data_IF_227707256013
#
_entry.id   IF_227707256013
#
_cell.length_a   1.000
_cell.length_b   1.000
_cell.length_c   1.000
_cell.angle_alpha   90.00
_cell.angle_beta   90.00
_cell.angle_gamma   90.00
#
_symmetry.space_group_name_H-M   'P 1'
#
loop_
_entity.id
_entity.type
_entity.pdbx_description
1 polymer ?
#
# COMPACT_ATOMS: atom_id res chain seq x y z
N UNK A 1 -12.34 14.11 11.90
CA UNK A 1 -13.28 13.58 12.52
C UNK A 1 -14.56 13.39 11.95
N UNK A 2 -15.11 12.40 12.35
CA UNK A 2 -16.82 12.11 11.71
C UNK A 2 -17.38 12.65 12.44
N UNK A 3 -18.47 13.62 11.99
CA UNK A 3 -19.38 14.12 13.10
C UNK A 3 -19.91 13.55 13.50
N UNK A 4 -20.45 11.71 13.28
CA UNK A 4 -21.23 11.17 14.21
C UNK A 4 -19.96 10.29 15.15
N UNK A 5 -19.07 10.78 15.11
CA UNK A 5 -18.12 9.53 16.19
C UNK A 5 -18.29 9.95 17.51
N UNK A 6 -18.80 8.98 17.97
CA UNK A 6 -19.25 8.95 19.59
C UNK A 6 -18.38 8.59 20.50
N UNK A 7 -16.96 7.69 19.88
CA UNK A 7 -15.97 7.58 20.98
C UNK A 7 -14.83 7.70 20.41
N UNK A 8 -13.31 7.68 21.20
CA UNK A 8 -12.22 8.05 20.33
C UNK A 8 -11.54 6.51 21.05
N UNK A 9 -10.36 5.93 19.89
CA UNK A 9 -9.77 5.08 20.34
C UNK A 9 -8.19 5.87 20.96
N UNK A 10 -7.97 5.75 22.12
CA UNK A 10 -6.57 6.15 22.42
C UNK A 10 -5.58 4.72 23.11
N UNK A 11 -4.62 4.97 22.43
CA UNK A 11 -3.67 3.60 22.15
C UNK A 11 -2.15 4.51 22.61
N UNK A 12 -1.09 3.72 22.64
CA UNK A 12 0.07 3.55 23.43
C UNK A 12 0.72 4.09 22.00
N UNK A 13 1.43 4.75 21.93
CA UNK A 13 2.47 4.87 20.48
C UNK A 13 3.24 4.16 20.70
N UNK A 14 3.44 3.35 19.61
CA UNK A 14 4.72 2.62 19.04
C UNK A 14 5.50 2.90 18.24
N UNK A 15 6.83 2.91 18.77
CA UNK A 15 7.86 3.43 17.60
C UNK A 15 8.41 2.03 17.26
N UNK A 16 8.31 2.38 15.84
CA UNK A 16 8.97 1.30 14.85
C UNK A 16 8.82 1.92 13.14
N UNK A 17 9.51 0.41 12.92
CA UNK A 17 9.12 0.32 11.16
C UNK A 17 7.86 0.12 11.04
N UNK A 18 7.12 0.49 10.35
CA UNK A 18 5.92 0.32 9.50
C UNK A 18 5.39 -0.29 8.10
N UNK A 19 4.83 -1.93 8.43
CA UNK A 19 4.41 -2.85 7.48
C UNK A 19 3.27 -3.04 6.77
N UNK A 20 2.89 -3.63 6.01
CA UNK A 20 2.16 -4.24 5.25
C UNK A 20 2.54 -5.19 5.04
N UNK A 21 0.98 -6.47 5.05
CA UNK A 21 1.34 -7.89 4.58
C UNK A 21 0.16 -8.44 3.85
N UNK A 22 0.51 -8.49 2.73
CA UNK A 22 -0.88 -9.45 2.24
C UNK A 22 -0.74 -11.01 2.14
N UNK A 23 -1.52 -11.89 1.66
CA UNK A 23 -1.35 -12.66 1.29
C UNK A 23 -2.89 -13.60 1.63
N UNK A 24 -2.79 -15.37 1.97
CA UNK A 24 -3.79 -16.23 1.79
C UNK A 24 -3.36 -16.78 3.52
N UNK A 25 -4.86 -17.12 3.95
CA UNK A 25 -4.60 -18.34 5.37
C UNK A 25 -5.03 -19.28 4.31
N UNK A 26 -4.41 -20.31 5.00
CA UNK A 26 -4.83 -21.86 4.26
C UNK A 26 -4.65 -23.03 5.85
N UNK A 27 -5.42 -23.93 5.87
CA UNK A 27 -5.18 -24.82 7.26
C UNK A 27 -4.47 -23.99 8.53
N UNK A 28 -5.11 -22.89 8.91
CA UNK A 28 -4.11 -21.69 9.89
C UNK A 28 -3.25 -21.11 9.83
N UNK A 29 -2.47 -21.43 8.49
CA UNK A 29 -0.64 -20.55 8.15
C UNK A 29 -1.04 -19.71 7.11
N UNK A 30 -0.44 -19.02 7.28
CA UNK A 30 -0.07 -17.61 6.30
C UNK A 30 0.74 -18.09 5.09
N UNK A 31 0.58 -17.74 4.21
CA UNK A 31 1.51 -17.84 2.59
C UNK A 31 1.25 -16.45 2.40
N UNK A 32 2.63 -15.66 2.73
CA UNK A 32 2.39 -14.34 2.31
C UNK A 32 2.46 -14.04 0.86
N UNK A 33 2.16 -13.51 0.16
CA UNK A 33 2.38 -13.17 -1.22
C UNK A 33 3.82 -11.65 -1.22
N UNK A 34 3.40 -10.57 -0.05
CA UNK A 34 4.10 -9.50 0.21
C UNK A 34 4.12 -9.06 1.33
N UNK A 35 5.13 -8.52 1.68
CA UNK A 35 5.58 -7.98 3.28
C UNK A 35 6.25 -6.61 2.68
N UNK A 36 5.47 -5.61 2.71
CA UNK A 36 6.10 -3.98 1.91
C UNK A 36 6.31 -3.09 3.19
N UNK A 37 7.09 -2.35 2.83
CA UNK A 37 7.27 -1.22 4.05
C UNK A 37 6.54 -0.13 3.44
N UNK A 38 5.79 0.49 4.15
CA UNK A 38 5.11 1.91 4.48
C UNK A 38 6.21 2.95 4.70
N UNK A 39 6.29 4.19 3.54
CA UNK A 39 6.39 5.35 3.68
C UNK A 39 5.49 6.40 4.42
N UNK A 40 5.79 7.01 5.18
CA UNK A 40 4.65 7.49 5.80
C UNK A 40 5.52 9.20 5.79
N UNK A 41 4.76 10.14 6.44
CA UNK A 41 4.95 11.19 6.51
C UNK A 41 5.87 11.43 7.92
N UNK A 42 6.40 12.17 8.63
CA UNK A 42 6.71 12.62 10.10
C UNK A 42 6.02 12.83 10.88
N UNK A 43 6.04 12.95 12.36
CA UNK A 43 5.13 13.03 12.71
C UNK A 43 4.96 14.40 13.04
N UNK A 44 3.55 15.25 13.18
CA UNK A 44 2.76 13.92 14.04
C UNK A 44 1.39 13.25 12.84
N UNK A 45 2.09 13.51 11.80
CA UNK A 45 0.48 13.01 11.03
C UNK A 45 0.87 11.64 10.71
N UNK A 46 1.92 11.09 10.62
CA UNK A 46 1.71 9.20 9.90
C UNK A 46 1.21 8.73 8.77
N UNK A 47 1.00 10.21 7.71
CA UNK A 47 0.22 9.70 6.81
C UNK A 47 1.06 8.48 5.58
N UNK A 48 0.24 7.89 5.41
CA UNK A 48 1.03 7.16 4.14
C UNK A 48 1.08 7.89 3.19
N UNK A 49 2.41 7.68 2.67
CA UNK A 49 2.99 7.75 1.21
C UNK A 49 3.27 7.25 0.17
N UNK A 50 3.11 5.70 0.27
CA UNK A 50 3.24 4.99 -0.43
C UNK A 50 4.23 3.89 0.69
N UNK A 51 4.78 2.95 -0.52
CA UNK A 51 5.04 1.62 0.02
C UNK A 51 6.12 1.25 -0.80
N UNK A 52 7.04 0.11 -0.50
CA UNK A 52 8.20 -0.62 -1.23
C UNK A 52 7.99 -1.60 -1.28
N UNK A 53 8.68 -2.72 -2.08
CA UNK A 53 8.99 -4.05 -1.47
C UNK A 53 9.92 -4.56 -3.10
N UNK A 54 11.03 -5.70 -2.91
CA UNK A 54 11.12 -6.40 -1.20
C UNK A 54 12.13 -5.20 -0.45
N UNK A 55 11.63 -5.79 0.87
CA UNK A 55 12.42 -4.91 2.23
C UNK A 55 13.45 -5.94 2.45
N UNK A 56 14.58 -5.17 3.13
CA UNK A 56 15.43 -6.01 3.73
C UNK A 56 14.85 -6.27 5.20
N UNK A 57 15.32 -7.12 5.53
CA UNK A 57 14.78 -7.27 6.98
C UNK A 57 15.54 -8.49 7.77
N UNK A 58 16.07 -8.37 8.62
CA UNK A 58 16.53 -9.11 9.99
C UNK A 58 16.43 -10.57 9.98
N UNK A 59 17.20 -11.07 9.97
CA UNK A 59 17.28 -12.71 9.83
C UNK A 59 15.93 -13.43 10.85
N UNK A 60 15.40 -14.45 10.23
CA UNK A 60 14.28 -14.71 10.54
C UNK A 60 12.88 -13.99 10.73
N UNK A 61 13.10 -13.14 10.46
CA UNK A 61 12.01 -11.72 10.56
C UNK A 61 10.69 -12.64 9.94
N UNK A 62 10.48 -13.09 8.69
CA UNK A 62 9.33 -13.28 7.86
C UNK A 62 9.12 -14.78 8.73
N UNK A 63 10.01 -15.78 8.76
CA UNK A 63 9.44 -16.74 9.77
C UNK A 63 8.60 -16.30 11.44
N UNK A 64 9.13 -15.64 12.20
CA UNK A 64 8.50 -14.63 13.38
C UNK A 64 7.22 -14.20 13.11
N UNK A 65 7.42 -13.15 12.12
CA UNK A 65 5.92 -12.66 11.25
C UNK A 65 4.83 -13.51 10.92
N UNK A 66 5.23 -15.01 10.21
CA UNK A 66 4.35 -16.00 10.16
C UNK A 66 4.01 -16.53 11.61
N UNK A 67 4.71 -16.95 12.42
CA UNK A 67 4.02 -17.19 13.49
C UNK A 67 3.20 -16.25 14.40
N UNK A 68 3.31 -15.19 14.56
CA UNK A 68 2.38 -13.69 14.55
C UNK A 68 1.29 -13.63 14.26
N UNK A 69 1.46 -13.83 12.89
CA UNK A 69 0.02 -14.21 12.11
C UNK A 69 -1.13 -15.50 12.25
N UNK A 70 -0.09 -16.41 12.56
CA UNK A 70 -0.97 -17.82 12.60
C UNK A 70 -1.86 -17.27 14.12
N UNK A 71 -1.28 -17.02 15.13
CA UNK A 71 -1.86 -16.74 16.59
C UNK A 71 -2.57 -15.61 16.45
N UNK A 72 -2.74 -14.68 15.49
CA UNK A 72 -3.99 -14.01 15.41
C UNK A 72 -5.05 -14.16 14.77
N UNK A 73 -4.59 -15.11 13.28
CA UNK A 73 -5.67 -15.70 12.63
C UNK A 73 -6.63 -17.15 13.39
N UNK A 74 -5.77 -17.80 13.96
CA UNK A 74 -6.68 -18.42 14.96
C UNK A 74 -7.45 -17.96 16.00
N UNK A 75 -6.71 -16.67 16.51
CA UNK A 75 -7.70 -16.05 17.82
C UNK A 75 -9.05 -15.37 17.00
N UNK A 76 -8.65 -15.15 15.82
CA UNK A 76 -10.12 -14.50 14.97
C UNK A 76 -10.64 -15.34 14.29
N UNK A 77 -10.70 -16.60 14.08
CA UNK A 77 -10.77 -18.02 13.65
C UNK A 77 -10.54 -17.79 11.98
N UNK A 78 -9.50 -16.75 11.59
CA UNK A 78 -9.28 -16.43 10.22
C UNK A 78 -8.38 -18.21 9.86
N UNK A 79 -9.51 -18.86 8.71
CA UNK A 79 -9.15 -19.85 7.44
C UNK A 79 -9.44 -19.77 6.28
N UNK A 80 -8.83 -19.90 5.38
CA UNK A 80 -9.24 -20.47 3.73
C UNK A 80 -9.87 -18.68 3.04
N UNK A 81 -8.42 -18.01 4.05
CA UNK A 81 -8.93 -16.26 3.07
C UNK A 81 -8.23 -15.42 2.83
N UNK A 82 -8.36 -14.73 1.77
CA UNK A 82 -7.16 -13.40 1.76
C UNK A 82 -6.96 -12.78 2.72
N UNK A 83 -5.89 -12.28 3.25
CA UNK A 83 -5.72 -11.34 4.52
C UNK A 83 -4.63 -10.30 4.01
N UNK A 84 -5.28 -9.18 4.89
CA UNK A 84 -4.26 -7.72 4.75
C UNK A 84 -3.96 -7.18 5.78
N UNK A 85 -2.50 -7.31 6.71
CA UNK A 85 -2.69 -7.08 7.68
C UNK A 85 -1.35 -5.73 7.86
N UNK A 86 -1.61 -4.98 8.80
CA UNK A 86 -0.84 -3.65 9.05
C UNK A 86 -0.23 -3.64 9.82
N UNK A 87 1.26 -3.63 10.62
CA UNK A 87 1.77 -3.99 11.88
C UNK A 87 2.95 -3.07 11.73
N UNK A 88 3.03 -2.67 13.08
CA UNK A 88 4.54 -2.04 13.74
C UNK A 88 5.80 -3.54 13.99
N UNK A 89 7.26 -2.90 13.62
CA UNK A 89 8.00 -3.94 13.82
C UNK A 89 9.07 -2.69 14.74
N UNK A 90 9.12 -2.77 16.03
CA UNK A 90 9.83 -2.19 16.91
C UNK A 90 11.74 -2.48 16.72
N UNK A 91 11.77 -3.47 16.66
CA UNK A 91 13.26 -3.92 16.20
C UNK A 91 13.17 -5.51 17.05
N UNK A 92 11.98 -6.16 17.58
CA UNK A 92 12.18 -7.09 18.31
C UNK A 92 10.57 -7.59 18.07
N UNK A 93 9.82 -7.09 18.38
CA UNK A 93 8.18 -7.77 18.68
C UNK A 93 7.67 -6.83 17.10
N UNK A 94 6.28 -7.77 17.29
CA UNK A 94 5.59 -7.20 15.89
C UNK A 94 4.42 -6.92 17.10
N UNK A 95 3.44 -5.24 16.61
CA UNK A 95 2.33 -5.09 17.17
C UNK A 95 1.34 -4.63 15.74
N UNK A 96 0.32 -5.57 15.60
CA UNK A 96 -0.65 -5.48 14.83
C UNK A 96 -1.37 -3.91 15.23
N UNK A 97 -1.97 -3.54 13.98
CA UNK A 97 -2.44 -2.54 14.10
C UNK A 97 -3.64 -2.73 13.38
N UNK A 98 -3.94 -3.75 12.50
CA UNK A 98 -4.99 -4.05 12.00
C UNK A 98 -4.99 -5.12 11.10
N UNK A 99 -6.20 -6.01 10.98
CA UNK A 99 -5.64 -7.21 9.89
C UNK A 99 -7.61 -7.42 9.18
N UNK A 100 -7.46 -7.27 8.24
CA UNK A 100 -8.74 -7.70 7.47
C UNK A 100 -8.69 -8.79 6.63
N UNK A 101 -9.95 -9.73 6.77
CA UNK A 101 -10.16 -11.21 6.12
C UNK A 101 -10.26 -10.48 4.55
N UNK A 102 -10.29 -10.21 3.86
CA UNK A 102 -9.38 -9.49 2.63
C UNK A 102 -8.67 -8.96 1.78
N UNK A 103 -9.01 -9.02 0.41
CA UNK A 103 -7.91 -8.40 -0.29
C UNK A 103 -7.42 -6.49 0.33
N UNK A 104 -6.24 -6.26 -0.66
CA UNK A 104 -6.06 -4.94 0.09
C UNK A 104 -6.36 -3.95 -1.18
N UNK A 105 -7.17 -2.84 -0.95
CA UNK A 105 -7.21 -1.30 -2.18
C UNK A 105 -6.23 -0.64 -2.66
N UNK A 106 -6.29 0.53 -3.17
CA UNK A 106 -5.93 1.09 -4.02
C UNK A 106 -4.67 0.71 -4.52
N UNK A 107 -4.65 0.02 -5.46
CA UNK A 107 -3.86 -0.64 -6.20
C UNK A 107 -3.32 -1.66 -6.15
N UNK A 108 -3.17 -1.75 -5.11
CA UNK A 108 -2.34 -3.30 -4.22
C UNK A 108 -2.61 -4.17 -5.19
N UNK A 109 -3.65 -4.74 -4.91
CA UNK A 109 -4.17 -5.64 -5.27
C UNK A 109 -4.12 -6.27 -6.86
N UNK A 110 -4.31 -5.18 -7.66
CA UNK A 110 -4.50 -5.64 -9.01
C UNK A 110 -3.32 -4.98 -10.24
N UNK A 111 -2.47 -4.53 -8.80
CA UNK A 111 -1.43 -3.60 -9.82
C UNK A 111 0.29 -4.10 -9.01
N UNK A 112 0.02 -3.37 -7.73
CA UNK A 112 1.51 -3.80 -7.24
C UNK A 112 1.73 -4.98 -6.79
N UNK A 113 1.07 -5.89 -6.47
CA UNK A 113 1.24 -7.16 -6.18
C UNK A 113 1.39 -8.06 -6.90
N UNK A 114 0.35 -8.05 -8.38
CA UNK A 114 1.04 -8.77 -9.17
C UNK A 114 2.11 -8.50 -9.82
N UNK A 115 2.45 -6.96 -10.37
CA UNK A 115 4.32 -7.10 -10.21
C UNK A 115 5.13 -7.54 -9.42
N UNK A 116 5.19 -7.22 -8.52
CA UNK A 116 6.10 -7.34 -7.23
C UNK A 116 6.71 -8.83 -7.13
N UNK A 117 4.85 -9.64 -7.75
CA UNK A 117 5.39 -11.20 -7.26
C UNK A 117 5.40 -12.00 -7.98
N UNK A 118 4.73 -11.50 -9.10
CA UNK A 118 4.14 -12.13 -10.64
C UNK A 118 2.76 -13.15 -10.53
N UNK A 119 2.15 -12.87 -9.27
CA UNK A 119 1.59 -13.88 -9.35
C UNK A 119 -0.06 -13.01 -8.66
N UNK A 120 -1.19 -13.72 -9.74
CA UNK A 120 -2.74 -13.12 -9.77
C UNK A 120 -3.05 -13.24 -8.23
N UNK A 121 -3.50 -11.91 -7.72
CA UNK A 121 -3.91 -12.46 -6.40
C UNK A 121 -5.42 -12.76 -6.38
N UNK A 122 -6.18 -12.03 -7.88
CA UNK A 122 -7.79 -12.12 -7.91
C UNK A 122 -7.71 -13.65 -7.82
N UNK A 123 -7.26 -14.42 -9.21
CA UNK A 123 -7.61 -15.58 -9.53
C UNK A 123 -7.36 -16.72 -8.34
N UNK A 124 -5.69 -16.54 -7.12
CA UNK A 124 -5.92 -17.31 -6.01
C UNK A 124 -7.06 -16.96 -4.88
N UNK A 125 -7.50 -15.93 -4.80
CA UNK A 125 -9.14 -15.64 -4.34
C UNK A 125 -9.92 -16.29 -4.69
N UNK A 126 -10.33 -15.77 -5.92
CA UNK A 126 -11.25 -16.86 -6.78
C UNK A 126 -11.74 -18.04 -6.64
N UNK A 127 -10.15 -19.25 -6.56
CA UNK A 127 -10.22 -20.56 -6.57
C UNK A 127 -10.23 -21.20 -5.02
N UNK A 128 -10.25 -19.93 -3.92
CA UNK A 128 -10.18 -20.22 -2.26
C UNK A 128 -11.38 -20.23 -1.97
N UNK A 129 -12.04 -19.24 -3.03
CA UNK A 129 -13.56 -18.86 -2.59
C UNK A 129 -14.59 -19.90 -3.07
N UNK A 130 -14.38 -20.56 -4.31
CA UNK A 130 -14.47 -22.15 -5.27
C UNK A 130 -14.29 -23.47 -3.81
N UNK A 131 -13.76 -23.16 -3.06
CA UNK A 131 -13.12 -24.11 -2.02
C UNK A 131 -12.19 -25.41 -3.25
N UNK A 132 -11.28 -24.78 -3.92
CA UNK A 132 -10.43 -25.07 -4.88
C UNK A 132 -9.29 -25.74 -3.61
N UNK A 133 -8.32 -26.91 -3.81
CA UNK A 133 -7.02 -27.21 -3.28
C UNK A 133 -5.60 -26.20 -3.88
N UNK A 134 -5.29 -25.02 -3.03
CA UNK A 134 -4.41 -23.97 -3.71
C UNK A 134 -3.26 -24.53 -2.96
N UNK A 135 -2.28 -24.65 -4.47
CA UNK A 135 -0.98 -24.33 -4.15
C UNK A 135 -0.45 -22.96 -4.59
N UNK A 136 0.00 -22.12 -3.51
CA UNK A 136 0.19 -20.98 -3.57
C UNK A 136 1.57 -20.99 -3.70
N UNK A 137 2.00 -20.12 -5.10
CA UNK A 137 3.74 -20.49 -6.25
C UNK A 137 4.33 -19.53 -5.07
N UNK A 138 5.67 -19.93 -5.29
CA UNK A 138 6.68 -18.89 -4.27
C UNK A 138 6.44 -17.97 -5.10
N UNK A 139 6.49 -16.16 -4.62
CA UNK A 139 6.36 -14.95 -5.04
C UNK A 139 7.50 -14.34 -5.01
N UNK A 140 7.66 -13.89 -6.77
CA UNK A 140 9.27 -13.00 -7.04
C UNK A 140 9.26 -12.24 -6.22
N UNK A 141 10.68 -11.53 -5.84
CA UNK A 141 10.81 -10.26 -5.08
C UNK A 141 11.00 -9.19 -6.56
N UNK A 142 10.40 -8.97 -6.92
CA UNK A 142 10.57 -7.37 -7.91
C UNK A 142 10.52 -6.50 -7.57
N UNK A 143 11.92 -5.66 -7.44
CA UNK A 143 11.50 -4.39 -7.05
C UNK A 143 10.69 -3.13 -7.44
N UNK A 144 9.56 -3.14 -6.88
CA UNK A 144 8.48 -2.45 -6.89
C UNK A 144 8.14 -0.82 -5.64
N UNK A 145 7.96 0.22 -6.33
CA UNK A 145 7.60 1.41 -5.52
C UNK A 145 6.26 1.43 -6.02
N UNK A 146 5.82 1.96 -4.81
CA UNK A 146 4.06 3.00 -5.57
C UNK A 146 4.17 3.94 -4.25
N UNK A 147 3.91 4.81 -5.20
CA UNK A 147 3.53 6.36 -3.96
C UNK A 147 2.23 6.96 -4.71
N UNK A 148 1.56 7.56 -3.42
CA UNK A 148 0.34 8.33 -3.86
C UNK A 148 0.62 9.69 -4.49
N UNK A 149 -0.38 9.88 -5.24
CA UNK A 149 -0.14 11.47 -6.09
C UNK A 149 -0.76 12.46 -4.88
N UNK A 150 0.15 13.73 -4.89
CA UNK A 150 -0.27 14.42 -3.42
C UNK A 150 0.32 15.98 -4.08
N UNK A 151 -0.89 16.53 -4.80
CA UNK A 151 -1.08 17.56 -4.74
C UNK A 151 -1.52 18.91 -3.79
N UNK A 152 -0.95 19.95 -4.26
CA UNK A 152 -1.09 21.04 -2.84
C UNK A 152 -2.71 21.14 -2.72
N UNK A 153 -2.86 21.86 -1.59
CA UNK A 153 -4.41 21.73 -1.73
C UNK A 153 -4.98 23.32 -2.42
N UNK A 154 -6.12 23.35 -2.77
CA UNK A 154 -6.70 24.37 -4.37
C UNK A 154 -7.99 23.60 -4.59
N UNK A 155 -7.96 24.62 -6.06
CA UNK A 155 -8.76 24.09 -7.14
C UNK A 155 -8.20 23.86 -8.42
N UNK A 156 -8.22 22.75 -9.07
CA UNK A 156 -7.60 22.32 -9.99
C UNK A 156 -8.05 22.97 -11.66
N UNK A 157 -7.54 23.85 -11.69
CA UNK A 157 -7.48 24.10 -13.09
C UNK A 157 -6.78 23.55 -14.33
N UNK A 158 -6.17 22.99 -14.19
CA UNK A 158 -5.73 21.76 -15.34
C UNK A 158 -4.62 21.36 -14.73
N UNK A 159 -4.95 19.24 -15.73
CA UNK A 159 -3.87 18.73 -15.51
C UNK A 159 -2.58 18.35 -15.78
N UNK A 160 -1.65 18.22 -15.73
CA UNK A 160 -0.52 17.92 -16.92
C UNK A 160 -1.28 17.02 -17.93
N UNK A 161 -0.72 16.87 -18.98
CA UNK A 161 -0.46 15.80 -20.37
C UNK A 161 0.05 14.37 -19.07
N UNK A 162 -0.98 13.60 -19.91
CA UNK A 162 -0.70 12.19 -18.39
C UNK A 162 0.00 10.88 -19.35
N UNK A 163 0.18 10.78 -20.68
CA UNK A 163 0.35 10.02 -21.39
C UNK A 163 1.78 9.75 -21.37
N UNK A 164 2.93 11.50 -21.34
CA UNK A 164 3.90 11.05 -21.16
C UNK A 164 4.48 10.37 -19.72
N UNK A 165 3.62 11.09 -18.80
CA UNK A 165 4.23 9.92 -17.17
C UNK A 165 3.63 8.29 -17.03
N UNK A 166 2.48 7.82 -18.18
CA UNK A 166 2.03 6.59 -17.96
C UNK A 166 3.22 5.54 -18.67
N UNK A 167 3.30 6.45 -20.27
CA UNK A 167 4.14 5.69 -21.12
C UNK A 167 5.82 5.88 -20.93
N UNK A 168 6.03 6.21 -19.17
CA UNK A 168 7.97 5.88 -18.99
C UNK A 168 7.90 4.25 -18.84
N UNK A 169 9.16 4.34 -19.20
CA UNK A 169 9.56 2.86 -19.29
C UNK A 169 9.53 2.00 -17.67
N UNK A 170 9.82 2.54 -16.82
CA UNK A 170 9.66 2.47 -15.30
C UNK A 170 8.07 2.71 -14.64
N UNK A 171 7.42 2.62 -15.43
CA UNK A 171 5.84 2.86 -14.87
C UNK A 171 5.20 1.75 -15.30
N UNK A 172 4.97 0.87 -14.21
CA UNK A 172 3.92 -0.24 -14.63
C UNK A 172 2.64 0.10 -14.46
N UNK A 173 2.04 0.83 -13.46
CA UNK A 173 0.93 1.67 -13.50
C UNK A 173 0.87 3.00 -13.26
N UNK A 174 -0.46 3.69 -13.80
CA UNK A 174 -0.29 5.22 -13.40
C UNK A 174 -1.43 5.32 -12.82
N UNK A 175 -2.11 5.71 -12.47
CA UNK A 175 -4.03 5.96 -12.42
C UNK A 175 -3.94 7.81 -11.26
N UNK A 176 -4.78 8.60 -12.32
CA UNK A 176 -4.99 9.52 -12.00
C UNK A 176 -6.42 9.93 -11.56
N UNK A 177 -7.27 10.28 -10.11
CA UNK A 177 -8.47 10.27 -10.44
C UNK A 177 -9.19 11.79 -10.11
N UNK A 178 -7.90 12.61 -10.72
CA UNK A 178 -8.47 14.31 -10.38
C UNK A 178 -8.90 14.67 -11.65
N UNK A 179 -9.80 15.81 -11.67
CA UNK A 179 -10.74 16.66 -12.48
C UNK A 179 -9.99 17.95 -12.49
N UNK A 180 -10.30 18.35 -13.56
CA UNK A 180 -10.15 19.98 -13.70
C UNK A 180 -11.59 20.79 -13.17
N UNK A 181 -11.49 22.04 -12.14
CA UNK A 181 -12.77 21.93 -11.15
C UNK A 181 -13.02 21.41 -9.72
N UNK A 182 -11.81 19.98 -9.50
CA UNK A 182 -11.93 19.73 -8.13
C UNK A 182 -10.80 20.17 -7.12
N UNK A 183 -11.71 20.31 -5.76
CA UNK A 183 -11.42 20.86 -4.48
C UNK A 183 -10.43 19.95 -4.22
N UNK A 184 -8.80 20.30 -4.01
CA UNK A 184 -8.21 18.84 -2.93
C UNK A 184 -8.13 20.39 -1.77
N UNK A 185 -8.78 19.61 -0.53
CA UNK A 185 -8.27 19.86 0.84
C UNK A 185 -7.09 20.16 1.34
N UNK A 186 -7.15 20.33 2.30
CA UNK A 186 -5.46 20.09 3.11
C UNK A 186 -6.21 18.74 4.02
N UNK A 187 -5.18 18.26 3.65
CA UNK A 187 -4.55 16.54 3.97
C UNK A 187 -4.57 16.74 5.34
N UNK A 188 -5.71 16.27 6.44
CA UNK A 188 -5.94 16.33 7.67
C UNK A 188 -5.66 14.57 8.00
N UNK A 189 -6.26 13.55 6.89
CA UNK A 189 -6.49 12.18 7.45
C UNK A 189 -5.46 11.32 6.38
N UNK A 190 -5.56 10.01 6.43
CA UNK A 190 -4.94 8.98 5.67
C UNK A 190 -5.87 9.16 4.34
N UNK A 191 -6.66 8.96 4.81
CA UNK A 191 -7.90 8.85 3.49
C UNK A 191 -8.21 9.84 2.17
N UNK A 192 -7.86 11.28 2.59
CA UNK A 192 -7.68 12.27 1.95
C UNK A 192 -6.63 12.47 0.96
N UNK A 193 -5.65 11.51 1.22
CA UNK A 193 -4.25 11.53 0.68
C UNK A 193 -4.23 10.65 -0.54
N UNK A 194 -5.51 9.26 -0.49
CA UNK A 194 -5.64 7.87 -1.65
C UNK A 194 -6.22 8.81 -2.66
N UNK A 195 -7.29 9.66 -2.39
CA UNK A 195 -7.98 10.20 -3.36
C UNK A 195 -7.29 10.44 -4.77
N UNK A 196 -6.51 11.44 -4.72
CA UNK A 196 -5.92 11.46 -5.94
C UNK A 196 -5.18 10.68 -7.05
N UNK A 197 -4.96 9.66 -6.29
CA UNK A 197 -4.57 8.54 -7.58
C UNK A 197 -2.99 8.43 -6.97
N UNK A 198 -2.12 7.34 -7.95
CA UNK A 198 -1.32 6.67 -7.29
C UNK A 198 -0.10 6.39 -8.58
N UNK A 199 0.95 6.28 -8.72
CA UNK A 199 1.81 5.50 -9.50
C UNK A 199 2.73 4.33 -9.06
N UNK A 200 2.80 3.12 -9.61
CA UNK A 200 3.96 1.76 -9.63
C UNK A 200 4.38 2.18 -10.61
N UNK A 201 5.66 1.83 -9.79
CA UNK A 201 7.32 2.22 -10.67
C UNK A 201 8.03 0.82 -10.36
N UNK A 202 8.79 0.33 -11.43
CA UNK A 202 9.99 -0.80 -11.41
C UNK A 202 11.49 -0.42 -10.87
N UNK A 203 12.40 -0.67 -10.37
CA UNK A 203 13.63 -0.68 -11.12
C UNK A 203 14.85 -1.54 -11.06
N UNK A 204 15.80 -2.03 -11.14
CA UNK A 204 16.83 -2.63 -10.70
C UNK A 204 16.91 -3.11 -9.22
N UNK A 205 16.65 -2.02 -8.70
CA UNK A 205 16.58 -1.90 -6.89
C UNK A 205 15.19 -1.02 -6.43
N UNK A 206 15.27 -1.61 -4.97
CA UNK A 206 14.13 -0.63 -4.33
C UNK A 206 14.32 0.50 -4.54
N UNK A 207 15.30 0.87 -4.04
CA UNK A 207 16.06 2.33 -4.18
C UNK A 207 15.68 3.15 -6.01
N UNK A 208 16.48 2.75 -6.88
CA UNK A 208 16.00 2.76 -7.94
C UNK A 208 14.43 3.38 -8.42
N UNK A 209 13.85 1.95 -7.75
CA UNK A 209 11.91 1.68 -8.36
C UNK A 209 11.45 3.05 -7.29
N UNK A 210 11.87 3.33 -6.02
CA UNK A 210 11.63 4.50 -5.58
C UNK A 210 12.11 5.93 -6.30
N UNK A 211 13.08 6.33 -6.38
CA UNK A 211 13.13 7.50 -7.14
C UNK A 211 12.39 7.16 -8.46
N UNK A 212 12.37 6.38 -9.22
CA UNK A 212 10.96 6.65 -10.62
C UNK A 212 10.50 6.54 -9.87
N UNK A 213 9.68 6.62 -8.83
CA UNK A 213 8.46 7.06 -8.61
C UNK A 213 8.29 8.83 -8.40
N UNK A 214 9.65 9.02 -7.71
CA UNK A 214 9.54 10.58 -6.92
C UNK A 214 9.66 11.17 -8.00
N UNK A 215 10.08 10.53 -8.94
CA UNK A 215 10.42 11.43 -10.35
C UNK A 215 9.02 11.68 -11.53
N UNK A 216 8.17 10.82 -11.09
CA UNK A 216 6.64 10.53 -11.82
C UNK A 216 6.02 11.30 -10.95
N UNK A 217 5.87 11.66 -9.44
CA UNK A 217 5.23 12.24 -8.38
C UNK A 217 5.52 13.71 -8.72
N UNK A 218 6.78 14.09 -8.46
CA UNK A 218 7.21 15.47 -8.95
C UNK A 218 7.00 16.09 -10.26
N UNK A 219 6.71 15.37 -11.34
CA UNK A 219 6.91 15.70 -12.67
C UNK A 219 5.26 16.30 -12.82
N UNK A 220 4.29 14.89 -12.16
CA UNK A 220 2.45 15.42 -12.24
C UNK A 220 2.56 16.67 -11.13
N UNK A 221 3.12 17.00 -10.19
CA UNK A 221 2.96 17.90 -9.38
C UNK A 221 3.18 18.91 -10.06
N UNK A 222 4.23 19.20 -11.03
CA UNK A 222 4.95 20.59 -11.84
C UNK A 222 4.07 21.06 -12.71
N UNK A 223 3.75 20.08 -13.20
CA UNK A 223 2.64 20.27 -14.35
C UNK A 223 1.11 20.63 -13.78
N UNK A 224 0.60 20.38 -12.89
CA UNK A 224 -0.67 20.87 -11.97
C UNK A 224 -0.62 22.42 -12.08
N UNK A 225 -1.99 23.32 -12.71
CA UNK A 225 -2.02 24.71 -12.59
C UNK A 225 -3.27 24.65 -11.13
N UNK A 226 -3.25 25.70 -10.92
CA UNK A 226 -4.78 25.66 -9.74
C UNK A 226 -5.00 26.72 -10.21
N UNK A 227 -6.61 27.51 -9.86
CA UNK A 227 -7.02 28.65 -10.12
C UNK A 227 -6.95 29.23 -8.85
N UNK A 228 -6.30 30.75 -9.43
CA UNK A 228 -5.57 31.80 -8.97
C UNK A 228 -7.42 32.40 -7.62
N UNK A 229 -6.93 32.04 -6.65
CA UNK A 229 -8.13 33.29 -5.77
C UNK A 229 -7.93 34.39 -6.67
N UNK A 230 -9.83 34.55 -6.91
CA UNK A 230 -9.74 36.09 -7.21
C UNK A 230 -10.60 36.79 -6.10
#
# INVERSE_FOLDING_TARGET
>A
TRPDAHSVLIEQFVRGSNYGSEGIIIDGHPHFLTIREMLLTPLPYRQELGYVFPVQQPPGFESRLAAYIERVARALGLDRVPFHADFIYDGSTFVLLEIGARMPGYGLSYSFIPHATGLDFYTLVIQLALGETILVPEPKRNPTAMLFLRPMPGIVHKLPVLEPLRNEPSVVHFACNLAPGDHIPEVTDGASALKSGFVVTKGSTVDHALRNAQEIVRRFQQGLVYATEE
#
